data_IF_254819339719
#
_entry.id   IF_254819339719
#
_cell.length_a   1.000
_cell.length_b   1.000
_cell.length_c   1.000
_cell.angle_alpha   90.00
_cell.angle_beta   90.00
_cell.angle_gamma   90.00
#
_symmetry.space_group_name_H-M   'P 1'
#
loop_
_entity.id
_entity.type
_entity.pdbx_description
1 polymer ?
#
# COMPACT_ATOMS: atom_id res chain seq x y z
N UNK A 1 -5.89 -32.75 27.22
CA UNK A 1 -5.66 -31.77 27.35
C UNK A 1 -6.24 -30.75 26.50
N UNK A 2 -6.92 -29.75 27.34
CA UNK A 2 -7.04 -28.89 26.92
C UNK A 2 -6.31 -27.85 26.36
N UNK A 3 -6.20 -27.45 25.38
CA UNK A 3 -5.36 -26.97 24.55
C UNK A 3 -6.39 -25.34 24.80
N UNK A 4 -5.64 -24.34 25.46
CA UNK A 4 -6.24 -23.30 25.56
C UNK A 4 -5.86 -22.07 24.66
N UNK A 5 -6.67 -22.08 23.57
CA UNK A 5 -6.66 -21.12 22.46
C UNK A 5 -6.26 -19.64 22.95
N UNK A 6 -5.50 -18.74 22.78
CA UNK A 6 -4.61 -17.65 22.84
C UNK A 6 -5.76 -16.24 22.22
N UNK A 7 -6.16 -16.67 20.97
CA UNK A 7 -6.80 -15.83 20.02
C UNK A 7 -7.93 -16.68 19.64
N UNK A 8 -9.32 -16.02 19.43
CA UNK A 8 -9.91 -16.45 18.42
C UNK A 8 -9.67 -16.55 17.29
N UNK A 9 -10.47 -17.71 15.94
CA UNK A 9 -9.85 -17.23 14.95
C UNK A 9 -10.31 -15.97 14.40
N UNK A 10 -11.25 -15.58 14.24
CA UNK A 10 -11.30 -13.65 14.03
C UNK A 10 -10.21 -13.06 14.68
N UNK A 11 -9.62 -13.00 15.71
CA UNK A 11 -8.59 -11.98 16.18
C UNK A 11 -7.34 -12.58 14.99
N UNK A 12 -7.30 -14.22 14.91
CA UNK A 12 -5.89 -14.66 14.28
C UNK A 12 -6.38 -13.60 12.86
N UNK A 13 -7.34 -13.69 11.73
CA UNK A 13 -7.91 -12.92 11.15
C UNK A 13 -7.16 -12.09 10.50
N UNK A 14 -7.56 -10.86 11.74
CA UNK A 14 -7.08 -9.64 11.72
C UNK A 14 -6.08 -9.33 11.97
N UNK A 15 -4.88 -10.22 12.68
CA UNK A 15 -3.56 -10.33 13.12
C UNK A 15 -2.52 -10.93 11.89
N UNK A 16 -3.32 -11.70 11.32
CA UNK A 16 -2.54 -11.81 9.84
C UNK A 16 -2.60 -10.84 8.51
N UNK A 17 -3.97 -9.90 8.52
CA UNK A 17 -3.99 -8.80 7.83
C UNK A 17 -3.38 -7.76 8.15
N UNK A 18 -3.58 -7.68 9.22
CA UNK A 18 -2.68 -6.39 9.75
C UNK A 18 -0.94 -6.94 9.58
N UNK A 19 -0.38 -7.94 9.26
CA UNK A 19 1.40 -8.27 9.02
C UNK A 19 0.69 -7.90 7.23
N UNK A 20 0.19 -8.70 6.96
CA UNK A 20 0.13 -8.25 5.86
C UNK A 20 0.55 -6.48 5.01
N UNK A 21 -0.54 -5.93 5.76
CA UNK A 21 -0.54 -4.48 5.71
C UNK A 21 1.06 -3.84 5.78
N UNK A 22 1.58 -3.73 7.67
CA UNK A 22 2.68 -3.51 7.81
C UNK A 22 3.88 -3.54 7.18
N UNK A 23 3.66 -5.13 6.37
CA UNK A 23 5.36 -5.74 6.27
C UNK A 23 5.30 -6.16 4.47
N UNK A 24 3.94 -6.74 4.18
CA UNK A 24 4.73 -6.73 2.91
C UNK A 24 3.75 -6.07 2.24
N UNK A 25 2.77 -5.47 2.35
CA UNK A 25 2.09 -3.70 1.60
C UNK A 25 3.68 -3.26 1.00
N UNK A 26 4.32 -2.96 2.55
CA UNK A 26 5.60 -1.89 2.66
C UNK A 26 6.63 -2.29 1.29
N UNK A 27 6.78 -3.70 1.17
CA UNK A 27 7.70 -4.41 0.73
C UNK A 27 7.24 -4.26 -1.20
N UNK A 28 6.14 -4.25 -1.52
CA UNK A 28 5.53 -4.61 -2.55
C UNK A 28 5.38 -3.03 -3.13
N UNK A 29 5.07 -2.11 -2.37
CA UNK A 29 4.74 -1.02 -2.75
C UNK A 29 6.32 0.09 -3.29
N UNK A 30 7.55 -1.25 -2.86
CA UNK A 30 8.74 -0.26 -2.63
C UNK A 30 9.57 -0.88 -4.11
N UNK A 31 8.65 -2.35 -3.98
CA UNK A 31 9.35 -2.92 -5.86
C UNK A 31 8.73 -2.33 -6.75
N UNK A 32 7.59 -1.43 -6.75
CA UNK A 32 6.61 -1.02 -7.64
C UNK A 32 6.95 0.41 -8.01
N UNK A 33 7.29 0.84 -6.46
CA UNK A 33 7.93 2.59 -6.77
C UNK A 33 9.11 2.50 -7.39
N UNK A 34 10.21 1.50 -7.32
CA UNK A 34 11.55 1.50 -7.90
C UNK A 34 11.14 1.33 -9.64
N UNK A 35 9.99 0.42 -9.44
CA UNK A 35 10.05 -0.09 -11.42
C UNK A 35 9.10 1.09 -12.01
N UNK A 36 8.44 1.81 -11.24
CA UNK A 36 7.64 3.03 -12.17
C UNK A 36 9.18 3.92 -11.94
N UNK A 37 9.48 4.37 -11.08
CA UNK A 37 11.05 5.32 -10.94
C UNK A 37 11.73 4.91 -12.58
N UNK A 38 11.99 3.72 -12.41
CA UNK A 38 13.39 3.34 -13.85
C UNK A 38 13.06 3.17 -14.87
N UNK A 39 10.94 3.25 -15.19
CA UNK A 39 10.73 3.07 -16.37
C UNK A 39 10.28 4.67 -16.61
N UNK A 40 10.29 5.50 -15.86
CA UNK A 40 10.35 7.40 -16.37
C UNK A 40 11.10 7.53 -17.47
N UNK A 41 12.35 7.03 -17.37
CA UNK A 41 13.38 7.05 -18.42
C UNK A 41 13.53 8.49 -18.62
N UNK A 42 13.88 9.11 -17.46
CA UNK A 42 14.26 10.67 -17.59
C UNK A 42 15.41 11.23 -16.50
N UNK A 43 15.92 10.07 -15.80
CA UNK A 43 16.86 9.84 -14.73
C UNK A 43 17.73 8.83 -14.28
N UNK A 44 18.45 8.84 -13.56
CA UNK A 44 19.30 7.55 -13.21
C UNK A 44 18.01 6.55 -12.21
N UNK A 45 18.52 4.97 -12.66
CA UNK A 45 18.25 4.03 -12.09
C UNK A 45 17.92 4.39 -10.36
N UNK A 46 16.64 4.24 -9.74
CA UNK A 46 16.77 4.07 -8.08
C UNK A 46 17.95 3.22 -7.62
N UNK A 47 18.64 4.19 -6.95
CA UNK A 47 19.78 3.32 -6.41
C UNK A 47 19.53 3.67 -4.89
N UNK A 48 18.74 4.11 -4.41
CA UNK A 48 18.81 4.94 -3.16
C UNK A 48 19.41 5.84 -2.61
N UNK A 49 20.32 6.39 -3.32
CA UNK A 49 21.35 7.01 -3.06
C UNK A 49 20.88 8.66 -2.60
N UNK A 50 21.61 9.33 -1.61
CA UNK A 50 21.02 10.76 -1.56
C UNK A 50 21.12 11.65 -2.94
N UNK A 51 21.86 11.42 -4.08
CA UNK A 51 21.47 12.12 -4.83
C UNK A 51 20.28 11.85 -6.20
N UNK A 52 20.17 10.80 -5.84
CA UNK A 52 18.73 10.05 -6.58
C UNK A 52 17.53 10.53 -5.69
N UNK A 53 17.45 10.57 -4.24
CA UNK A 53 16.35 10.63 -3.36
C UNK A 53 16.37 12.45 -3.74
N UNK A 54 17.75 13.49 -3.75
CA UNK A 54 17.50 14.93 -4.18
C UNK A 54 16.88 15.18 -5.08
N UNK A 55 17.18 14.36 -6.34
CA UNK A 55 16.58 14.46 -7.49
C UNK A 55 14.78 14.17 -7.81
N UNK A 56 14.30 13.28 -7.25
CA UNK A 56 13.25 13.05 -6.74
C UNK A 56 12.51 14.32 -5.79
N UNK A 57 12.91 14.72 -4.72
CA UNK A 57 12.45 15.81 -4.29
C UNK A 57 12.26 17.02 -4.93
N UNK A 58 13.24 17.34 -5.51
CA UNK A 58 13.36 18.27 -6.80
C UNK A 58 12.06 18.30 -7.51
N UNK A 59 11.55 17.02 -7.88
CA UNK A 59 10.60 16.97 -8.90
C UNK A 59 9.45 17.13 -8.53
N UNK A 60 9.03 16.59 -7.39
CA UNK A 60 8.48 16.69 -6.30
C UNK A 60 7.86 18.29 -5.81
N UNK A 61 8.72 19.40 -5.44
CA UNK A 61 8.69 20.27 -5.18
C UNK A 61 9.12 20.29 -3.70
N UNK A 62 8.88 21.28 -3.18
CA UNK A 62 8.58 22.09 -1.52
C UNK A 62 7.18 21.29 -0.52
N UNK A 63 6.18 21.22 -0.96
CA UNK A 63 5.27 20.87 -0.68
C UNK A 63 5.09 18.66 -0.48
N UNK A 64 6.21 17.98 -1.15
CA UNK A 64 6.54 16.61 -0.94
C UNK A 64 6.52 16.16 0.16
N UNK A 65 5.36 15.38 0.69
CA UNK A 65 5.31 14.36 1.78
C UNK A 65 6.10 13.32 2.15
N UNK A 66 6.95 13.11 0.84
CA UNK A 66 7.68 11.79 0.64
C UNK A 66 8.78 12.03 1.66
N UNK A 67 9.96 11.47 2.10
CA UNK A 67 10.35 11.68 3.67
C UNK A 67 12.04 11.35 2.78
N UNK A 68 12.10 12.03 2.54
CA UNK A 68 13.73 11.75 1.15
C UNK A 68 15.05 12.12 1.80
N UNK A 69 14.71 12.33 2.81
CA UNK A 69 15.90 12.56 3.95
C UNK A 69 16.68 11.18 4.75
N UNK A 70 15.40 10.54 4.40
CA UNK A 70 15.57 9.37 4.78
C UNK A 70 15.79 8.02 3.49
N UNK A 71 16.41 6.63 3.41
CA UNK A 71 16.45 5.81 2.78
C UNK A 71 15.16 5.32 2.58
N UNK A 72 14.85 5.24 1.35
CA UNK A 72 13.22 4.35 0.71
C UNK A 72 12.80 3.55 1.55
N UNK A 73 14.08 3.03 2.07
CA UNK A 73 14.01 1.48 2.73
C UNK A 73 13.01 1.35 4.01
N UNK A 74 13.29 2.53 4.38
CA UNK A 74 12.53 2.91 5.72
C UNK A 74 10.99 3.66 5.76
N UNK A 75 10.29 4.54 4.11
CA UNK A 75 9.43 4.52 4.06
C UNK A 75 8.24 3.68 3.96
N UNK A 76 7.52 3.90 4.84
CA UNK A 76 6.26 3.00 5.49
C UNK A 76 5.24 3.34 4.07
N UNK A 77 4.18 2.60 4.37
CA UNK A 77 3.08 2.65 3.00
C UNK A 77 2.27 4.07 2.88
N UNK A 78 2.37 5.01 4.10
CA UNK A 78 1.41 6.28 3.74
C UNK A 78 2.81 6.85 2.82
N UNK A 79 4.39 7.39 2.86
CA UNK A 79 5.03 7.50 1.90
C UNK A 79 5.49 6.96 0.76
N UNK A 80 4.93 5.44 0.37
CA UNK A 80 4.96 5.12 -0.30
C UNK A 80 4.15 5.28 -1.82
N UNK A 81 2.29 5.72 -0.99
CA UNK A 81 1.55 5.79 -1.61
C UNK A 81 1.91 7.40 -2.11
N UNK A 82 2.39 8.25 -1.59
CA UNK A 82 2.42 9.82 -1.78
C UNK A 82 3.85 9.72 -2.81
N UNK A 83 4.80 8.50 -2.72
CA UNK A 83 5.84 8.78 -3.89
C UNK A 83 5.62 8.29 -5.20
N UNK A 84 4.18 7.56 -4.81
CA UNK A 84 3.70 6.58 -6.48
C UNK A 84 2.41 7.60 -6.93
N UNK A 85 1.06 6.82 -6.68
CA UNK A 85 -0.16 7.55 -7.22
C UNK A 85 -0.19 8.84 -6.20
N UNK A 86 0.13 9.48 -5.96
CA UNK A 86 -0.06 10.91 -5.37
C UNK A 86 1.67 11.92 -5.66
N UNK A 87 2.30 11.38 -6.58
CA UNK A 87 3.82 12.36 -7.06
C UNK A 87 3.78 12.94 -8.45
N UNK A 88 4.31 13.78 -8.58
CA UNK A 88 4.04 14.65 -9.58
C UNK A 88 4.60 14.12 -10.80
N UNK A 89 6.00 13.18 -10.37
CA UNK A 89 7.48 12.75 -11.18
C UNK A 89 6.34 11.69 -12.19
N UNK A 90 5.14 10.79 -11.71
CA UNK A 90 4.34 10.32 -12.57
C UNK A 90 2.84 10.93 -13.06
N UNK A 91 3.26 12.33 -13.35
CA UNK A 91 2.14 13.51 -13.80
C UNK A 91 1.68 12.64 -14.70
N UNK A 92 0.66 12.96 -15.75
CA UNK A 92 0.31 12.68 -17.21
C UNK A 92 -0.31 14.24 -17.39
N UNK A 93 -0.35 14.44 -18.55
CA UNK A 93 -1.27 15.53 -19.53
C UNK A 93 -2.57 15.34 -19.87
N UNK A 94 -3.38 16.21 -18.83
CA UNK A 94 -5.11 16.01 -19.33
C UNK A 94 -5.16 16.56 -20.38
N UNK A 95 -6.18 16.59 -20.96
CA UNK A 95 -6.45 17.13 -22.71
C UNK A 95 -6.34 18.55 -22.62
N UNK A 96 -6.19 19.35 -21.29
CA UNK A 96 -5.89 20.78 -21.49
C UNK A 96 -4.80 21.27 -21.34
N UNK A 97 -3.73 20.36 -21.08
CA UNK A 97 -2.14 20.66 -20.83
C UNK A 97 -1.71 20.54 -19.41
N UNK A 98 -2.46 20.01 -18.87
CA UNK A 98 -1.97 20.16 -17.12
C UNK A 98 -1.79 18.94 -16.62
N UNK A 99 -0.58 19.06 -16.04
CA UNK A 99 -0.26 18.07 -15.30
C UNK A 99 -0.99 17.61 -14.23
N UNK A 100 -1.47 16.35 -14.44
CA UNK A 100 -2.27 15.16 -13.03
C UNK A 100 -1.79 14.25 -12.53
N UNK A 101 -1.57 14.22 -11.45
CA UNK A 101 -0.96 12.74 -10.60
C UNK A 101 -1.73 11.93 -11.02
N UNK A 102 -1.53 10.57 -11.18
CA UNK A 102 -2.21 8.77 -11.34
C UNK A 102 -3.15 8.68 -10.62
N UNK A 103 -3.55 9.41 -9.30
CA UNK A 103 -4.58 9.87 -8.65
C UNK A 103 -5.64 10.00 -9.09
N UNK A 104 -5.50 11.34 -9.57
CA UNK A 104 -6.36 12.25 -10.40
C UNK A 104 -6.76 11.53 -11.84
N UNK A 105 -6.37 10.94 -12.06
CA UNK A 105 -6.30 10.54 -13.34
C UNK A 105 -7.38 9.15 -13.73
N UNK A 106 -6.50 8.42 -13.02
CA UNK A 106 -7.06 7.09 -12.50
C UNK A 106 -8.08 6.49 -11.69
N UNK A 107 -7.93 7.10 -10.25
CA UNK A 107 -8.64 7.06 -9.10
C UNK A 107 -9.85 7.38 -8.76
N UNK A 108 -9.94 8.88 -8.79
CA UNK A 108 -10.69 10.20 -8.63
C UNK A 108 -12.38 9.70 -9.48
N UNK A 109 -11.76 9.83 -10.97
CA UNK A 109 -12.72 9.63 -11.47
C UNK A 109 -13.29 8.09 -11.47
N UNK A 110 -13.46 6.89 -10.64
CA UNK A 110 -14.15 6.12 -10.02
C UNK A 110 -14.94 6.15 -9.34
N UNK A 111 -15.18 7.35 -8.38
CA UNK A 111 -15.97 7.94 -7.61
C UNK A 111 -16.15 6.45 -6.40
N UNK A 112 -14.92 5.81 -5.81
CA UNK A 112 -15.35 4.59 -4.98
C UNK A 112 -16.17 5.01 -4.01
N UNK A 113 -17.27 4.93 -3.10
CA UNK A 113 -17.74 4.79 -1.84
C UNK A 113 -17.13 4.64 -0.75
N UNK A 114 -16.80 5.39 0.23
CA UNK A 114 -15.91 5.15 1.27
C UNK A 114 -16.69 3.40 1.91
N UNK A 115 -15.28 2.93 2.10
CA UNK A 115 -15.45 1.21 2.21
C UNK A 115 -15.26 0.18 1.25
N UNK A 116 -14.94 1.19 0.14
CA UNK A 116 -15.59 0.08 -0.75
C UNK A 116 -14.39 -0.01 -1.66
N UNK A 117 -14.24 -1.19 -2.05
CA UNK A 117 -13.06 -1.27 -3.03
C UNK A 117 -13.01 -1.33 -4.44
N UNK A 118 -11.95 -1.44 -5.19
CA UNK A 118 -11.83 -1.60 -6.88
C UNK A 118 -12.51 -3.11 -7.24
N UNK A 119 -13.49 -3.11 -8.05
CA UNK A 119 -13.98 -4.44 -8.77
C UNK A 119 -12.94 -4.90 -9.52
N UNK A 120 -11.57 -4.38 -9.97
CA UNK A 120 -10.66 -4.87 -11.50
C UNK A 120 -9.77 -3.95 -10.83
N UNK A 121 -8.65 -4.28 -10.76
CA UNK A 121 -7.29 -3.83 -10.69
C UNK A 121 -6.78 -3.40 -12.25
N UNK A 122 -6.66 -4.87 -13.15
CA UNK A 122 -6.23 -4.47 -14.13
C UNK A 122 -7.32 -3.50 -15.20
N UNK A 123 -6.23 -2.33 -16.31
CA UNK A 123 -7.39 -1.90 -16.66
C UNK A 123 -7.54 -2.54 -18.12
N UNK A 124 -8.59 -2.03 -18.44
CA UNK A 124 -9.38 -2.67 -19.50
C UNK A 124 -8.80 -2.68 -20.94
N UNK A 125 -8.09 -1.35 -20.61
CA UNK A 125 -7.33 -1.16 -22.20
C UNK A 125 -5.65 -1.47 -22.19
N UNK A 126 -4.91 -2.30 -21.29
CA UNK A 126 -4.01 -2.93 -21.30
C UNK A 126 -3.06 -1.49 -21.09
N UNK A 127 -3.77 -0.40 -20.31
CA UNK A 127 -2.78 1.15 -19.74
C UNK A 127 -2.00 0.27 -18.33
N UNK A 128 -0.69 0.35 -18.34
CA UNK A 128 0.50 0.10 -17.36
C UNK A 128 -0.37 1.41 -16.46
N UNK A 129 0.24 2.32 -16.34
CA UNK A 129 0.18 3.47 -15.10
C UNK A 129 -1.77 3.12 -15.00
N UNK A 130 -2.04 3.21 -15.57
CA UNK A 130 -4.37 2.61 -15.15
C UNK A 130 -3.96 1.42 -14.14
N UNK A 131 -3.09 0.60 -14.40
CA UNK A 131 -3.08 -0.87 -14.14
C UNK A 131 -2.87 -0.36 -11.94
N UNK A 132 -1.02 -0.01 -12.81
CA UNK A 132 -0.50 0.60 -11.09
C UNK A 132 -1.37 1.05 -10.49
N UNK A 133 -1.89 2.38 -10.83
CA UNK A 133 -2.75 3.66 -9.93
C UNK A 133 -3.79 2.67 -9.54
N UNK A 134 -4.50 1.75 -10.14
CA UNK A 134 -5.63 1.29 -9.48
C UNK A 134 -5.06 0.07 -7.90
N UNK A 135 -4.21 -0.63 -8.73
CA UNK A 135 -3.94 -1.74 -7.85
C UNK A 135 -3.14 -0.98 -6.30
N UNK A 136 -2.21 0.40 -6.93
CA UNK A 136 -1.73 0.60 -5.39
C UNK A 136 -2.94 1.43 -4.64
N UNK A 137 -4.10 1.69 -5.44
CA UNK A 137 -4.94 2.29 -4.66
C UNK A 137 -5.87 1.43 -3.86
N UNK A 138 -6.02 0.40 -4.10
CA UNK A 138 -6.71 -1.45 -3.59
C UNK A 138 -6.05 -1.37 -2.28
N UNK A 139 -4.82 -1.41 -3.01
CA UNK A 139 -3.80 -1.36 -1.10
C UNK A 139 -3.59 -0.20 -0.44
N UNK A 140 -4.22 0.74 -0.79
CA UNK A 140 -4.44 2.01 0.18
C UNK A 140 -5.65 1.83 0.80
N UNK A 141 -6.64 1.54 0.12
CA UNK A 141 -7.77 0.87 0.78
C UNK A 141 -7.92 0.12 1.96
N UNK A 142 -7.31 -1.44 1.65
CA UNK A 142 -6.90 -1.99 2.31
C UNK A 142 -6.33 -1.77 3.51
N UNK A 143 -5.32 -0.97 3.42
CA UNK A 143 -4.20 -0.60 4.29
C UNK A 143 -5.08 0.24 5.63
N UNK A 144 -5.97 1.54 4.69
CA UNK A 144 -6.78 2.46 5.38
C UNK A 144 -8.00 1.53 6.42
N UNK A 145 -8.67 0.41 5.61
CA UNK A 145 -9.25 -0.42 6.62
C UNK A 145 -9.16 -1.09 7.47
N UNK A 146 -7.73 -1.26 7.81
CA UNK A 146 -6.88 -2.00 9.14
C UNK A 146 -6.43 -0.73 10.00
N UNK A 147 -6.49 -0.04 9.67
CA UNK A 147 -5.42 0.79 10.41
C UNK A 147 -7.14 2.01 10.78
N UNK A 148 -8.15 1.94 10.36
CA UNK A 148 -9.42 2.28 10.91
C UNK A 148 -10.28 1.54 11.61
N UNK A 149 -10.17 0.39 12.14
CA UNK A 149 -10.88 -0.65 12.29
C UNK A 149 -11.05 -0.69 13.88
N UNK A 150 -12.15 -0.12 14.29
CA UNK A 150 -12.81 -0.05 15.00
C UNK A 150 -13.01 -1.59 16.07
N UNK A 151 -12.53 -2.63 15.67
CA UNK A 151 -12.32 -4.53 16.16
C UNK A 151 -11.43 -4.50 15.14
N UNK A 152 -10.77 -5.67 16.65
CA UNK A 152 -9.43 -6.37 16.65
C UNK A 152 -10.04 -7.71 15.63
N UNK A 153 -10.88 -7.96 15.41
CA UNK A 153 -11.73 -8.83 15.16
C UNK A 153 -12.42 -8.78 13.36
N UNK A 154 -11.94 -10.19 12.68
CA UNK A 154 -12.68 -10.08 11.30
C UNK A 154 -13.13 -11.77 10.93
N UNK A 155 -13.81 -12.12 10.10
CA UNK A 155 -14.63 -13.00 10.09
C UNK A 155 -14.10 -13.74 8.70
N UNK A 156 -14.20 -15.20 8.68
CA UNK A 156 -13.43 -15.89 7.55
C UNK A 156 -13.23 -15.42 6.18
N UNK A 157 -14.77 -15.12 5.99
CA UNK A 157 -15.11 -14.80 4.57
C UNK A 157 -15.00 -13.48 4.10
N UNK A 158 -15.16 -12.25 5.28
CA UNK A 158 -14.31 -11.08 4.87
C UNK A 158 -12.11 -11.19 4.89
N UNK A 159 -12.03 -11.66 5.81
CA UNK A 159 -10.75 -12.64 5.60
C UNK A 159 -10.40 -12.56 4.26
N UNK A 160 -11.07 -14.09 3.78
CA UNK A 160 -10.60 -14.33 2.29
C UNK A 160 -10.78 -13.84 1.60
N UNK A 161 -11.56 -12.66 1.55
CA UNK A 161 -11.98 -11.85 0.15
C UNK A 161 -10.68 -10.43 0.63
N UNK A 162 -10.66 -10.05 1.58
CA UNK A 162 -9.72 -9.21 1.32
C UNK A 162 -7.74 -9.47 1.27
N UNK A 163 -7.78 -11.31 1.36
CA UNK A 163 -6.29 -11.83 0.87
C UNK A 163 -6.56 -11.42 -0.83
N UNK A 164 -7.55 -12.26 -1.12
CA UNK A 164 -7.90 -12.55 -2.88
C UNK A 164 -7.66 -10.77 -3.10
N UNK A 165 -8.13 -9.32 -3.01
CA UNK A 165 -8.00 -8.26 -3.52
C UNK A 165 -6.43 -8.15 -3.23
N UNK A 166 -6.22 -8.55 -2.24
CA UNK A 166 -4.43 -7.99 -1.88
C UNK A 166 -3.71 -8.97 -3.17
N UNK A 167 -4.01 -10.02 -3.53
CA UNK A 167 -3.61 -10.81 -4.37
C UNK A 167 -3.27 -10.48 -5.89
N UNK A 168 -4.59 -9.78 -5.97
CA UNK A 168 -5.20 -9.21 -6.96
C UNK A 168 -4.35 -7.69 -7.58
N UNK A 169 -4.11 -7.08 -6.36
CA UNK A 169 -3.35 -6.13 -6.48
C UNK A 169 -1.94 -6.35 -6.66
N UNK A 170 -1.22 -7.43 -6.01
CA UNK A 170 0.33 -7.86 -6.22
C UNK A 170 0.77 -8.35 -7.12
N UNK A 171 -0.47 -9.19 -8.15
CA UNK A 171 -0.07 -9.59 -9.64
C UNK A 171 0.05 -8.31 -10.21
N UNK A 172 -1.11 -7.74 -10.26
CA UNK A 172 -1.32 -6.29 -11.08
C UNK A 172 -0.31 -5.79 -11.21
N UNK A 173 0.51 -5.68 -10.18
CA UNK A 173 1.83 -4.56 -10.27
C UNK A 173 3.43 -5.22 -10.40
N UNK A 174 3.10 -6.84 -10.78
CA UNK A 174 4.52 -7.72 -10.78
C UNK A 174 4.95 -8.19 -9.72
N UNK A 175 4.54 -8.64 -8.37
CA UNK A 175 4.95 -8.86 -7.21
C UNK A 175 4.52 -10.15 -7.17
N UNK A 176 5.09 -10.93 -6.50
CA UNK A 176 4.80 -12.43 -6.05
C UNK A 176 3.77 -12.47 -4.98
N UNK A 177 3.01 -13.49 -5.13
CA UNK A 177 2.09 -13.79 -3.84
C UNK A 177 2.47 -14.48 -3.09
N UNK A 178 3.57 -15.07 -2.95
CA UNK A 178 3.76 -16.27 -1.97
C UNK A 178 3.58 -15.80 -0.30
N UNK A 179 4.18 -14.68 -0.40
CA UNK A 179 4.22 -14.22 1.03
C UNK A 179 2.71 -13.84 1.63
N UNK A 180 2.01 -13.79 0.99
CA UNK A 180 0.93 -13.57 1.37
C UNK A 180 -0.17 -15.27 1.91
N UNK A 181 0.25 -15.88 1.38
CA UNK A 181 -0.28 -16.69 1.08
C UNK A 181 0.68 -17.44 2.26
N UNK A 182 2.13 -17.53 2.40
CA UNK A 182 2.14 -17.47 3.36
C UNK A 182 2.06 -17.02 5.25
N UNK A 183 1.99 -15.92 4.92
CA UNK A 183 0.87 -15.28 6.03
C UNK A 183 -0.47 -15.76 6.08
N UNK A 184 -1.16 -16.16 5.09
CA UNK A 184 -2.48 -16.33 5.29
C UNK A 184 -2.45 -18.10 5.97
N UNK A 185 -1.30 -18.92 5.97
CA UNK A 185 -1.43 -19.75 6.35
C UNK A 185 -0.79 -19.98 8.00
N UNK A 186 -0.40 -18.70 8.80
CA UNK A 186 -0.40 -18.32 9.94
C UNK A 186 -0.75 -19.08 11.09
N UNK A 187 -0.58 -19.53 12.41
CA UNK A 187 -1.09 -19.59 13.45
C UNK A 187 -0.97 -18.73 14.52
N UNK A 188 -1.43 -19.19 15.28
CA UNK A 188 -1.27 -18.56 16.68
C UNK A 188 0.57 -18.54 17.27
N UNK A 189 1.08 -19.42 16.78
CA UNK A 189 2.53 -19.37 17.00
C UNK A 189 3.22 -18.08 16.50
N UNK A 190 2.62 -17.95 15.47
CA UNK A 190 3.57 -16.63 14.84
C UNK A 190 3.35 -15.62 15.39
N UNK A 191 2.17 -15.46 16.77
CA UNK A 191 2.00 -13.86 17.24
C UNK A 191 2.40 -13.77 18.38
N UNK A 192 3.64 -14.00 18.77
CA UNK A 192 4.51 -13.70 20.32
C UNK A 192 3.43 -12.68 20.93
N UNK A 193 3.65 -12.18 22.09
CA UNK A 193 2.99 -10.62 22.58
C UNK A 193 3.55 -9.90 22.12
N UNK A 194 4.51 -10.21 21.96
CA UNK A 194 5.98 -8.83 21.24
C UNK A 194 5.78 -8.84 20.12
N UNK A 195 5.21 -8.99 18.82
CA UNK A 195 4.65 -9.47 17.84
C UNK A 195 3.70 -8.30 18.18
N UNK A 196 2.55 -8.74 18.66
CA UNK A 196 0.98 -8.33 18.46
C UNK A 196 1.73 -6.63 18.94
N UNK A 197 2.29 -6.45 20.19
CA UNK A 197 2.39 -5.28 20.56
C UNK A 197 3.26 -4.19 19.31
N UNK A 198 4.04 -5.08 18.68
CA UNK A 198 4.70 -4.12 17.17
C UNK A 198 3.32 -3.43 16.47
N UNK A 199 2.91 -5.06 15.98
CA UNK A 199 1.59 -4.61 14.74
C UNK A 199 0.83 -3.11 15.89
N UNK A 200 0.29 -3.68 16.49
CA UNK A 200 -0.43 -2.48 17.17
C UNK A 200 0.38 -1.22 17.28
N UNK A 201 1.50 -1.02 17.42
CA UNK A 201 2.57 0.15 17.77
C UNK A 201 2.28 0.84 16.44
N UNK A 202 3.18 -0.01 15.14
CA UNK A 202 2.70 0.36 14.09
C UNK A 202 1.14 1.01 13.39
N UNK A 203 0.54 0.48 13.75
CA UNK A 203 -1.23 0.74 13.47
C UNK A 203 -1.01 1.96 13.76
N UNK A 204 -0.87 2.46 15.03
CA UNK A 204 -1.65 3.89 15.93
C UNK A 204 -0.75 4.59 15.16
N UNK A 205 0.47 4.31 14.70
CA UNK A 205 1.46 5.28 14.32
C UNK A 205 1.17 5.69 12.61
N UNK A 206 0.37 4.80 12.00
CA UNK A 206 -0.07 5.04 10.28
C UNK A 206 -1.45 5.58 10.57
N UNK A 207 -1.93 5.60 11.98
CA UNK A 207 -3.45 6.39 12.60
C UNK A 207 -3.11 7.95 12.40
N UNK A 208 -2.37 8.34 13.25
CA UNK A 208 -1.85 9.22 13.31
C UNK A 208 -1.30 9.95 12.27
N UNK A 209 -0.43 9.78 11.30
CA UNK A 209 -0.22 10.04 9.93
C UNK A 209 -1.32 10.52 8.95
N UNK A 210 -2.27 9.48 9.18
CA UNK A 210 -3.45 9.93 8.24
C UNK A 210 -4.64 11.38 8.59
N UNK A 211 -3.97 11.65 9.36
CA UNK A 211 -5.06 13.12 9.69
C UNK A 211 -4.47 14.33 8.47
N UNK A 212 -3.77 13.97 7.80
CA UNK A 212 -3.67 15.19 6.79
C UNK A 212 -4.19 14.37 5.19
N UNK A 213 -4.47 13.26 4.90
CA UNK A 213 -5.04 12.65 3.47
C UNK A 213 -6.61 12.92 3.40
N UNK A 214 -7.24 13.36 4.26
CA UNK A 214 -8.88 13.25 3.85
C UNK A 214 -8.88 14.77 3.61
N UNK A 215 -8.67 15.50 2.41
CA UNK A 215 -9.01 16.72 1.07
C UNK A 215 -9.28 16.00 -0.07
#
# INVERSE_FOLDING_TARGET
>A
MVVIKRYTDEQLNFLKLTTLVVDEFSKALRQTFKHMWDNVGSGPIWDDSEGVRNLFSGLEGSNSKVPTTESYKRWDCTALFQATIYAKVFSLLDSKGNLKTLREVYVKPRGLPEGSFHTFVLSPGGNDAETFAIAIDQLRLLRNLIVHSASSEMDKTTFDRYIELAKDAFKAVGVATDSIDAVGSWDESHFPTEEVARLKRIICLMAVGTGVLFD
#
